data_IF_446747523190
#
_entry.id   IF_446747523190
#
_cell.length_a   1.000
_cell.length_b   1.000
_cell.length_c   1.000
_cell.angle_alpha   90.00
_cell.angle_beta   90.00
_cell.angle_gamma   90.00
#
_symmetry.space_group_name_H-M   'P 1'
#
loop_
_entity.id
_entity.type
_entity.pdbx_description
1 polymer ?
#
# COMPACT_ATOMS: atom_id res chain seq x y z
N UNK A 1 8.17 21.29 9.28
CA UNK A 1 9.28 20.96 8.72
C UNK A 1 8.90 20.39 7.41
N UNK A 2 10.57 20.33 6.82
CA UNK A 2 10.83 20.32 5.25
C UNK A 2 11.69 18.94 5.05
N UNK A 3 11.43 18.77 3.55
CA UNK A 3 12.67 17.53 3.19
C UNK A 3 12.77 18.08 1.85
N UNK A 4 13.97 18.72 1.19
CA UNK A 4 14.06 18.79 -0.01
C UNK A 4 14.11 17.72 -1.54
N UNK A 5 13.38 17.87 -2.09
CA UNK A 5 13.50 17.07 -3.38
C UNK A 5 15.48 16.47 -3.75
N UNK A 6 16.23 17.02 -3.01
CA UNK A 6 17.43 16.32 -3.64
C UNK A 6 17.85 15.46 -2.11
N UNK A 7 16.96 15.74 -0.56
CA UNK A 7 17.48 14.90 -0.07
C UNK A 7 16.25 13.51 0.08
N UNK A 8 15.55 13.77 -0.54
CA UNK A 8 14.43 12.37 -1.04
C UNK A 8 14.86 11.74 -1.93
N UNK A 9 15.44 12.51 -3.33
CA UNK A 9 16.55 11.80 -3.70
C UNK A 9 17.45 10.74 -3.50
N UNK A 10 18.29 11.31 -2.73
CA UNK A 10 19.59 10.80 -1.66
C UNK A 10 19.48 9.54 -0.70
N UNK A 11 17.52 9.98 -0.65
CA UNK A 11 17.42 8.47 0.74
C UNK A 11 17.32 7.03 -0.27
N UNK A 12 17.44 6.18 0.56
CA UNK A 12 18.18 4.91 -0.18
C UNK A 12 16.96 4.15 -0.38
N UNK A 13 15.86 4.60 0.86
CA UNK A 13 14.42 3.85 0.98
C UNK A 13 14.59 2.23 1.37
N UNK A 14 13.42 1.35 1.71
CA UNK A 14 13.57 0.42 1.96
C UNK A 14 12.93 -0.74 1.68
N UNK A 15 13.40 -1.86 0.89
CA UNK A 15 13.44 -2.55 0.61
C UNK A 15 11.62 -3.50 1.64
N UNK A 16 10.70 -3.56 0.93
CA UNK A 16 9.89 -4.68 1.48
C UNK A 16 9.27 -5.57 0.84
N UNK A 17 8.81 -6.65 1.46
CA UNK A 17 8.59 -7.86 0.57
C UNK A 17 6.79 -7.95 1.60
N UNK A 18 6.31 -8.46 0.72
CA UNK A 18 5.00 -8.22 1.70
C UNK A 18 4.74 -10.36 2.19
N UNK A 19 4.45 -10.21 3.59
CA UNK A 19 4.44 -11.29 3.77
C UNK A 19 3.63 -12.56 3.59
N UNK A 20 2.56 -11.51 3.45
CA UNK A 20 1.78 -13.19 2.45
C UNK A 20 2.02 -13.32 0.64
N UNK A 21 3.08 -12.39 0.05
CA UNK A 21 3.07 -12.57 -1.23
C UNK A 21 4.25 -11.97 -1.37
N UNK A 22 5.06 -13.43 -1.54
CA UNK A 22 7.04 -13.02 -2.42
C UNK A 22 6.88 -12.10 -3.45
N UNK A 23 5.51 -11.87 -4.70
CA UNK A 23 5.96 -11.00 -5.47
C UNK A 23 5.42 -9.66 -5.38
N UNK A 24 5.23 -9.70 -4.17
CA UNK A 24 4.70 -8.31 -3.28
C UNK A 24 6.02 -7.30 -2.90
N UNK A 25 6.55 -6.89 -3.84
CA UNK A 25 8.20 -6.43 -3.77
C UNK A 25 8.11 -4.88 -3.80
N UNK A 26 8.44 -4.02 -3.18
CA UNK A 26 8.34 -2.10 -3.30
C UNK A 26 9.48 -2.10 -2.74
N UNK A 27 10.10 -1.14 -3.02
CA UNK A 27 11.20 0.20 -2.42
C UNK A 27 10.48 1.04 -1.66
N UNK A 28 10.59 1.58 -0.41
CA UNK A 28 9.64 2.85 0.23
C UNK A 28 10.71 3.75 1.12
N UNK A 29 10.14 4.79 0.46
CA UNK A 29 10.67 6.01 1.41
C UNK A 29 9.53 6.43 2.03
N UNK A 30 9.90 6.46 3.16
CA UNK A 30 8.79 7.24 4.29
C UNK A 30 8.60 8.84 4.50
N UNK A 31 8.48 9.80 3.55
CA UNK A 31 8.25 11.09 3.81
C UNK A 31 7.48 11.21 4.93
N UNK A 32 6.52 10.75 5.35
CA UNK A 32 5.51 11.21 6.52
C UNK A 32 6.16 10.87 7.60
N UNK A 33 7.36 9.84 7.59
CA UNK A 33 8.22 9.89 9.14
C UNK A 33 9.24 10.57 9.36
N UNK A 34 10.09 11.21 8.14
CA UNK A 34 11.23 11.92 7.87
C UNK A 34 10.55 13.07 8.56
N UNK A 35 9.17 13.80 8.21
CA UNK A 35 9.08 14.85 8.92
C UNK A 35 8.01 15.07 10.19
N UNK A 36 8.08 13.78 10.89
CA UNK A 36 7.80 13.52 11.80
C UNK A 36 5.61 12.98 11.76
N UNK A 37 5.00 13.00 10.85
CA UNK A 37 3.73 12.99 10.66
C UNK A 37 3.36 11.71 11.46
N UNK A 38 2.30 11.67 12.57
CA UNK A 38 1.63 11.01 13.43
C UNK A 38 0.59 10.08 12.42
N UNK A 39 -0.22 10.27 12.05
CA UNK A 39 -2.01 10.57 11.80
C UNK A 39 -1.86 9.81 10.48
N UNK A 40 -0.95 10.31 9.45
CA UNK A 40 -0.43 10.14 8.24
C UNK A 40 0.31 9.21 7.56
N UNK A 41 0.03 8.44 6.61
CA UNK A 41 1.43 8.03 6.26
C UNK A 41 1.79 8.42 4.66
N UNK A 42 2.55 8.51 4.69
CA UNK A 42 3.10 9.67 3.19
C UNK A 42 4.22 8.15 2.92
N UNK A 43 4.46 8.09 1.50
CA UNK A 43 4.92 6.58 0.82
C UNK A 43 5.28 7.22 -0.08
N UNK A 44 6.37 7.62 -0.72
CA UNK A 44 7.05 7.41 -2.14
C UNK A 44 7.82 6.09 -2.49
N UNK A 45 7.03 5.22 -3.28
CA UNK A 45 7.30 3.94 -3.45
C UNK A 45 7.41 3.99 -4.80
N UNK A 46 8.62 2.92 -4.63
CA UNK A 46 9.24 2.15 -6.50
C UNK A 46 8.77 1.11 -6.35
N UNK A 47 7.87 0.22 -7.92
CA UNK A 47 7.79 -0.81 -7.65
C UNK A 47 8.42 -1.69 -9.37
N UNK A 48 9.38 -2.46 -9.09
CA UNK A 48 10.15 -2.84 -10.48
C UNK A 48 8.82 -3.46 -11.39
N UNK A 49 9.84 -3.60 -13.03
CA UNK A 49 8.46 -4.44 -13.29
C UNK A 49 8.38 -5.94 -13.03
N UNK A 50 7.32 -6.59 -12.97
CA UNK A 50 6.87 -7.77 -12.49
C UNK A 50 6.66 -7.82 -11.66
N UNK A 51 6.55 -6.49 -10.70
CA UNK A 51 6.44 -6.94 -9.03
C UNK A 51 5.06 -5.99 -8.88
N UNK A 52 4.43 -5.91 -7.33
CA UNK A 52 3.26 -5.10 -6.96
C UNK A 52 3.97 -4.71 -5.93
N UNK A 53 2.47 -3.60 -5.10
CA UNK A 53 2.97 -2.88 -4.29
C UNK A 53 3.19 -3.60 -2.85
N UNK A 54 1.87 -4.29 -3.01
CA UNK A 54 1.03 -4.99 -1.68
C UNK A 54 0.62 -6.52 -2.04
N UNK A 55 -0.03 -7.43 -1.44
CA UNK A 55 -1.07 -8.51 -1.30
C UNK A 55 -2.21 -7.64 -1.51
N UNK A 56 -3.06 -8.54 -2.10
CA UNK A 56 -4.73 -7.72 -2.27
C UNK A 56 -5.05 -7.62 -1.55
N UNK A 57 -5.76 -6.60 -0.83
CA UNK A 57 -5.92 -6.51 0.61
C UNK A 57 -6.98 -5.06 1.11
N UNK A 58 -7.81 -4.89 1.80
CA UNK A 58 -8.92 -4.05 1.97
C UNK A 58 -8.71 -3.61 3.23
N UNK A 59 -8.49 -2.26 3.98
CA UNK A 59 -8.73 -1.61 5.09
C UNK A 59 -9.99 -1.57 5.21
N UNK A 60 -10.69 -2.08 7.21
CA UNK A 60 -11.86 -1.77 7.23
C UNK A 60 -12.40 -0.23 7.89
N UNK A 61 -10.87 0.24 8.26
CA UNK A 61 -11.38 1.63 9.10
C UNK A 61 -10.28 2.75 8.16
N UNK A 62 -9.78 2.18 7.39
CA UNK A 62 -8.22 3.13 6.81
C UNK A 62 -8.63 3.80 5.75
N UNK A 63 -8.75 4.84 5.05
CA UNK A 63 -8.64 5.42 3.69
C UNK A 63 -7.34 5.49 3.35
N UNK A 64 -7.04 5.42 2.04
CA UNK A 64 -5.60 4.94 1.51
C UNK A 64 -5.95 6.11 0.01
N UNK A 65 -4.99 6.21 -0.41
CA UNK A 65 -4.67 6.69 -1.98
C UNK A 65 -3.85 6.95 -2.12
N UNK A 66 -3.52 6.67 -3.89
CA UNK A 66 -2.34 6.47 -4.53
C UNK A 66 -2.11 7.61 -5.66
N UNK A 67 -0.85 8.27 -5.92
CA UNK A 67 -1.01 9.59 -7.22
C UNK A 67 0.27 8.38 -7.47
N UNK A 68 0.00 8.54 -8.78
CA UNK A 68 1.20 7.90 -10.01
C UNK A 68 2.13 9.14 -10.63
N UNK A 69 3.33 9.05 -9.81
CA UNK A 69 4.48 10.21 -10.33
C UNK A 69 4.99 9.60 -11.87
N UNK A 70 5.23 8.17 -11.98
CA UNK A 70 6.20 8.29 -13.17
C UNK A 70 5.81 6.19 -13.45
N UNK A 71 6.48 6.06 -14.38
CA UNK A 71 5.63 4.70 -15.35
C UNK A 71 4.30 4.23 -15.11
N UNK A 72 4.14 3.15 -15.57
CA UNK A 72 2.44 2.82 -16.16
C UNK A 72 2.34 1.63 -15.58
N UNK A 73 1.32 1.18 -14.89
CA UNK A 73 0.92 -0.14 -14.61
C UNK A 73 -0.59 -0.19 -14.19
N UNK A 74 -0.98 -1.47 -13.74
CA UNK A 74 -2.81 -1.98 -13.42
C UNK A 74 -2.87 -1.63 -11.97
N UNK A 75 -4.06 -0.75 -12.19
CA UNK A 75 -4.69 -0.89 -10.45
C UNK A 75 -5.70 -2.15 -10.66
N UNK A 76 -5.69 -2.76 -9.54
CA UNK A 76 -6.60 -4.13 -9.60
C UNK A 76 -7.57 -3.52 -8.26
N UNK A 77 -9.31 -3.10 -8.46
CA UNK A 77 -10.00 -2.79 -7.41
C UNK A 77 -10.91 -3.93 -7.58
N UNK A 78 -11.59 -4.89 -6.75
CA UNK A 78 -12.64 -6.12 -6.48
C UNK A 78 -12.05 -6.50 -7.39
N UNK A 79 -12.71 -6.80 -8.64
CA UNK A 79 -13.28 -7.65 -10.07
C UNK A 79 -12.21 -6.93 -11.16
N UNK A 80 -12.55 -5.55 -11.13
CA UNK A 80 -12.06 -4.65 -12.05
C UNK A 80 -10.43 -4.03 -12.45
N UNK A 81 -10.14 -4.64 -13.40
CA UNK A 81 -8.85 -3.97 -13.02
C UNK A 81 -8.36 -2.79 -14.58
N UNK A 82 -7.66 -1.87 -13.96
CA UNK A 82 -7.76 -0.26 -14.60
C UNK A 82 -5.88 0.20 -14.94
N UNK A 83 -5.83 0.51 -16.29
CA UNK A 83 -4.48 0.98 -16.31
C UNK A 83 -3.91 2.18 -15.60
N UNK A 84 -3.31 2.47 -15.44
CA UNK A 84 -2.89 3.63 -14.62
C UNK A 84 -1.17 4.47 -15.01
N UNK A 85 -1.38 5.54 -14.75
CA UNK A 85 0.21 6.43 -15.53
C UNK A 85 0.13 7.59 -14.73
N UNK A 86 0.97 7.90 -14.79
CA UNK A 86 1.22 9.53 -14.66
C UNK A 86 0.38 10.41 -14.16
N UNK A 87 -0.03 11.07 -13.39
CA UNK A 87 -0.96 12.09 -12.67
C UNK A 87 -2.77 11.63 -13.08
N UNK A 88 -2.45 9.54 -12.35
CA UNK A 88 -3.71 9.28 -12.11
C UNK A 88 -3.78 8.98 -10.50
N UNK A 89 -4.61 9.27 -10.11
CA UNK A 89 -5.10 9.22 -8.91
C UNK A 89 -6.22 8.12 -8.55
N UNK A 90 -6.30 7.46 -7.59
CA UNK A 90 -6.78 6.42 -6.97
C UNK A 90 -7.27 6.38 -5.47
N UNK A 91 -8.16 6.53 -5.36
CA UNK A 91 -8.67 6.55 -3.80
C UNK A 91 -9.65 5.28 -3.03
N UNK A 92 -8.73 4.74 -2.00
CA UNK A 92 -9.39 3.51 -1.80
C UNK A 92 -10.34 3.56 0.02
N UNK A 93 -11.28 3.79 -0.30
CA UNK A 93 -12.09 4.28 1.31
C UNK A 93 -12.65 3.67 2.25
N UNK A 94 -12.08 3.67 3.06
CA UNK A 94 -12.55 2.42 4.59
C UNK A 94 -13.44 2.06 4.20
N UNK A 95 -13.44 0.79 4.27
CA UNK A 95 -14.59 -0.73 4.06
C UNK A 95 -14.82 -0.76 2.90
N UNK A 96 -13.82 -0.48 1.39
CA UNK A 96 -14.13 -0.70 0.11
C UNK A 96 -13.96 -2.02 -0.28
N UNK A 97 -13.69 -1.94 -1.57
CA UNK A 97 -13.53 -3.00 -2.42
C UNK A 97 -11.77 -3.28 -1.97
N UNK A 98 -11.54 -4.74 -1.97
CA UNK A 98 -9.97 -5.08 -1.96
C UNK A 98 -8.80 -4.56 -3.48
N UNK A 99 -7.87 -4.21 -3.02
CA UNK A 99 -6.99 -3.48 -4.07
C UNK A 99 -5.51 -4.31 -3.99
N UNK A 100 -4.86 -4.12 -4.80
CA UNK A 100 -3.46 -3.94 -5.12
C UNK A 100 -2.60 -3.13 -6.93
N UNK A 101 -1.80 -2.26 -6.71
CA UNK A 101 -0.91 -1.90 -7.89
C UNK A 101 -0.14 -2.98 -8.09
N UNK A 102 -0.29 -3.10 -9.93
CA UNK A 102 1.05 -4.15 -10.21
C UNK A 102 1.51 -3.10 -11.12
N UNK A 103 3.14 -3.71 -10.96
CA UNK A 103 3.70 -3.46 -12.51
C UNK A 103 3.84 -4.18 -13.43
N UNK A 104 3.33 -3.97 -14.43
CA UNK A 104 3.06 -5.12 -15.52
C UNK A 104 3.25 -4.50 -16.90
N UNK A 105 4.40 -3.00 -16.50
CA UNK A 105 4.81 -2.10 -17.47
C UNK A 105 6.47 -2.81 -17.96
N UNK A 106 7.28 -1.69 -18.62
CA UNK A 106 8.62 -2.32 -18.34
C UNK A 106 9.74 -1.12 -17.71
N UNK A 107 8.85 -0.23 -17.00
CA UNK A 107 9.58 0.88 -16.57
C UNK A 107 9.52 0.83 -14.62
N UNK A 108 10.16 1.23 -14.28
CA UNK A 108 9.75 0.96 -12.99
C UNK A 108 8.19 2.05 -12.47
N UNK A 109 7.74 1.97 -11.71
CA UNK A 109 6.04 2.59 -11.68
C UNK A 109 6.52 3.09 -10.28
N UNK A 110 6.78 4.16 -10.01
CA UNK A 110 6.83 5.45 -8.88
C UNK A 110 5.17 5.78 -8.60
N UNK A 111 5.01 5.73 -7.41
CA UNK A 111 3.87 6.02 -6.91
C UNK A 111 3.84 6.66 -5.52
N UNK A 112 3.15 7.84 -5.02
CA UNK A 112 3.37 8.53 -3.86
C UNK A 112 2.06 8.15 -3.05
N UNK A 113 1.79 7.06 -1.72
CA UNK A 113 1.26 6.47 -0.92
C UNK A 113 1.05 7.45 0.18
N UNK A 114 -0.97 7.61 0.40
CA UNK A 114 -1.24 8.57 1.47
C UNK A 114 -1.98 7.54 2.18
N UNK A 115 -1.99 7.11 3.49
CA UNK A 115 -3.07 6.44 4.29
C UNK A 115 -3.16 6.92 5.43
N UNK A 116 -4.25 6.25 6.18
CA UNK A 116 -4.59 7.10 7.63
C UNK A 116 -3.34 5.85 8.50
N UNK A 117 -3.02 6.46 9.33
CA UNK A 117 -2.66 6.03 10.31
C UNK A 117 -3.23 5.58 11.78
N UNK A 118 -4.42 4.84 11.98
CA UNK A 118 -5.52 4.65 12.77
C UNK A 118 -4.90 4.01 14.01
N UNK A 119 -5.29 3.79 15.37
CA UNK A 119 -4.58 3.14 16.17
C UNK A 119 -4.76 1.80 15.91
N UNK A 120 -6.36 1.79 15.92
CA UNK A 120 -7.10 0.14 15.71
C UNK A 120 -7.38 0.45 13.93
N UNK A 121 -7.23 -0.80 13.40
CA UNK A 121 -7.58 -1.26 11.51
C UNK A 121 -7.93 -2.66 12.02
N UNK A 122 -8.58 -3.37 10.76
CA UNK A 122 -8.71 -4.06 10.10
C UNK A 122 -8.38 -4.68 8.92
N UNK A 123 -7.21 -5.38 8.30
CA UNK A 123 -7.12 -5.70 7.06
C UNK A 123 -7.04 -6.93 6.52
N UNK A 124 -8.32 -7.22 5.51
CA UNK A 124 -8.42 -8.48 4.70
C UNK A 124 -8.01 -8.58 3.98
N UNK A 125 -7.38 -10.07 3.67
CA UNK A 125 -6.46 -10.57 2.41
C UNK A 125 -7.29 -11.43 1.74
N UNK A 126 -8.12 -11.27 0.85
CA UNK A 126 -9.42 -12.26 0.75
C UNK A 126 -8.74 -13.45 -0.16
N UNK A 127 -7.95 -13.42 -1.21
CA UNK A 127 -6.95 -14.16 -1.85
C UNK A 127 -6.02 -15.46 -1.21
N UNK A 128 -5.96 -14.61 0.23
CA UNK A 128 -5.39 -15.80 1.51
C UNK A 128 -6.07 -16.45 2.18
N UNK A 129 -7.40 -15.83 2.25
CA UNK A 129 -8.09 -16.11 3.68
C UNK A 129 -7.37 -15.90 4.92
N UNK A 130 -7.01 -14.86 4.84
CA UNK A 130 -6.38 -13.77 5.95
C UNK A 130 -7.15 -12.76 6.51
N UNK A 131 -7.13 -12.69 8.43
CA UNK A 131 -7.71 -11.36 8.86
C UNK A 131 -6.29 -10.82 9.17
N UNK A 132 -5.89 -9.31 9.40
CA UNK A 132 -4.57 -8.87 10.48
C UNK A 132 -5.95 -7.52 11.17
N UNK A 133 -5.69 -7.84 12.13
CA UNK A 133 -6.00 -6.80 13.24
C UNK A 133 -4.53 -5.98 13.74
N UNK A 134 -5.05 -4.70 13.79
CA UNK A 134 -3.97 -3.80 14.03
C UNK A 134 -4.07 -2.86 15.44
N UNK A 135 -3.91 -2.86 16.33
CA UNK A 135 -4.19 -2.70 17.79
C UNK A 135 -2.71 -1.72 18.42
N UNK A 136 -2.55 -0.50 18.06
CA UNK A 136 -1.84 0.39 18.81
C UNK A 136 -0.57 -0.53 18.73
N UNK A 137 -0.13 -0.34 17.69
CA UNK A 137 1.33 -1.26 17.29
C UNK A 137 1.50 -2.96 17.47
N UNK A 138 0.70 -3.33 18.09
CA UNK A 138 -0.05 -4.70 17.77
C UNK A 138 -0.01 -5.40 16.50
N UNK A 139 -0.37 -6.65 15.91
CA UNK A 139 -0.30 -7.11 14.61
C UNK A 139 -0.69 -8.23 15.02
N UNK A 140 -2.10 -9.07 15.13
CA UNK A 140 -2.57 -10.32 14.92
C UNK A 140 -2.78 -10.63 13.73
N UNK A 141 -2.49 -11.50 13.29
CA UNK A 141 -2.84 -12.12 11.80
C UNK A 141 -3.26 -13.82 12.28
N UNK A 142 -4.64 -13.77 11.65
CA UNK A 142 -5.68 -15.07 11.68
C UNK A 142 -6.04 -15.24 10.53
N UNK A 143 -6.82 -17.09 10.47
CA UNK A 143 -7.28 -17.25 9.49
C UNK A 143 -8.64 -17.15 9.19
N UNK A 144 -9.63 -16.52 8.69
CA UNK A 144 -10.38 -15.81 8.21
C UNK A 144 -11.81 -17.29 8.82
N UNK A 145 -11.29 -18.56 8.36
CA UNK A 145 -12.62 -19.90 8.82
C UNK A 145 -12.58 -19.70 10.21
N UNK A 146 -11.02 -19.49 10.95
CA UNK A 146 -11.05 -19.43 12.29
C UNK A 146 -11.91 -18.62 13.01
N UNK A 147 -12.43 -17.75 12.11
CA UNK A 147 -13.28 -16.63 13.31
C UNK A 147 -14.82 -17.31 13.34
N UNK A 148 -15.19 -17.60 14.89
CA UNK A 148 -16.49 -17.87 14.86
C UNK A 148 -17.40 -17.00 14.60
N UNK A 149 -18.33 -16.92 13.39
CA UNK A 149 -19.30 -16.02 13.45
C UNK A 149 -20.52 -16.74 14.16
N UNK A 150 -20.93 -15.61 14.84
CA UNK A 150 -22.23 -15.42 16.13
C UNK A 150 -23.23 -14.67 15.49
#
# INVERSE_FOLDING_TARGET
>A
MYVSADAIAKMAGTRRVHQLDSAAIRTDKSLGDEVGLKHIGVHLITIAPGDKSTEFHAHKYEDEAIYVLSGRGTEIVGETAQKIGPGDFIGFPAGGEPHETVNDGTEPLVCLVIGQRLAQDVVDYPRKGKRLYRNSGQRDMIDIREIAQR
#
